data_IF_410813481273
#
_entry.id   IF_410813481273
#
_cell.length_a   1.000
_cell.length_b   1.000
_cell.length_c   1.000
_cell.angle_alpha   90.00
_cell.angle_beta   90.00
_cell.angle_gamma   90.00
#
_symmetry.space_group_name_H-M   'P 1'
#
loop_
_entity.id
_entity.type
_entity.pdbx_description
1 polymer ?
#
# COMPACT_ATOMS: atom_id res chain seq x y z
N UNK A 1 15.33 13.25 14.18
CA UNK A 1 13.68 13.54 14.54
C UNK A 1 13.48 13.38 15.69
N UNK A 2 12.80 13.35 16.49
CA UNK A 2 12.42 12.68 17.64
C UNK A 2 11.58 11.76 17.67
N UNK A 3 11.39 10.84 18.83
CA UNK A 3 10.52 9.97 19.03
C UNK A 3 9.21 9.88 18.69
N UNK A 4 8.35 10.87 18.90
CA UNK A 4 7.12 11.39 18.86
C UNK A 4 7.27 11.58 17.17
N UNK A 5 7.71 11.91 16.37
CA UNK A 5 8.18 12.81 14.95
C UNK A 5 8.13 11.08 14.16
N UNK A 6 8.96 10.42 14.20
CA UNK A 6 9.06 9.11 14.04
C UNK A 6 7.40 8.27 14.00
N UNK A 7 6.99 8.15 15.47
CA UNK A 7 5.55 7.64 15.62
C UNK A 7 4.69 8.19 14.80
N UNK A 8 4.71 9.58 14.50
CA UNK A 8 4.12 10.55 13.87
C UNK A 8 3.73 10.06 12.21
N UNK A 9 5.10 9.50 11.75
CA UNK A 9 4.56 9.23 10.49
C UNK A 9 4.35 7.88 10.13
N UNK A 10 5.06 6.89 10.98
CA UNK A 10 4.58 5.51 10.66
C UNK A 10 3.19 5.33 10.94
N UNK A 11 2.64 6.06 12.09
CA UNK A 11 0.78 6.08 12.14
C UNK A 11 0.37 6.76 10.78
N UNK A 12 0.79 7.70 10.21
CA UNK A 12 0.26 8.12 8.91
C UNK A 12 0.64 7.20 7.59
N UNK A 13 1.97 6.30 7.83
CA UNK A 13 1.68 5.60 6.42
C UNK A 13 0.65 4.54 6.62
N UNK A 14 0.53 3.87 8.30
CA UNK A 14 -0.31 2.50 8.52
C UNK A 14 -1.65 3.08 7.77
N UNK A 15 -2.20 4.73 8.23
CA UNK A 15 -3.22 5.76 8.26
C UNK A 15 -3.83 5.61 6.43
N UNK A 16 -2.91 5.71 5.56
CA UNK A 16 -2.61 6.10 4.14
C UNK A 16 -2.47 4.73 3.52
N UNK A 17 -1.79 3.68 4.10
CA UNK A 17 -2.67 2.16 3.52
C UNK A 17 -3.99 1.60 3.66
N UNK A 18 -4.33 1.98 5.50
CA UNK A 18 -5.93 2.08 5.44
C UNK A 18 -6.77 2.72 4.48
N UNK A 19 -6.68 3.67 4.07
CA UNK A 19 -7.09 4.63 2.98
C UNK A 19 -7.68 4.21 2.11
N UNK A 20 -6.25 3.68 1.16
CA UNK A 20 -6.22 2.86 -0.03
C UNK A 20 -7.10 1.33 -0.14
N UNK A 21 -7.08 0.43 1.25
CA UNK A 21 -8.08 -0.35 1.34
C UNK A 21 -9.18 -0.18 1.29
N UNK A 22 -9.40 0.85 2.17
CA UNK A 22 -10.87 1.09 2.38
C UNK A 22 -11.22 1.90 0.90
N UNK A 23 -11.03 2.48 0.32
CA UNK A 23 -11.25 3.03 -1.42
C UNK A 23 -11.28 1.72 -2.03
N UNK A 24 -10.31 1.05 -1.87
CA UNK A 24 -10.06 -0.53 -2.72
C UNK A 24 -11.25 -1.34 -2.60
N UNK A 25 -12.08 -1.18 -1.77
CA UNK A 25 -13.62 -2.09 -1.46
C UNK A 25 -14.18 -1.16 -1.77
N UNK A 26 -14.66 0.10 -1.97
CA UNK A 26 -15.38 0.90 -2.94
C UNK A 26 -15.11 0.60 -3.95
N UNK A 27 -13.90 0.93 -5.24
CA UNK A 27 -13.88 0.72 -6.16
C UNK A 27 -14.68 -1.00 -6.63
N UNK A 28 -14.30 -1.71 -6.09
CA UNK A 28 -14.70 -2.78 -5.82
C UNK A 28 -16.22 -3.50 -5.71
N UNK A 29 -17.19 -2.52 -4.61
CA UNK A 29 -18.50 -2.50 -5.14
C UNK A 29 -18.89 -1.58 -6.13
N UNK A 30 -18.07 -0.61 -6.81
CA UNK A 30 -18.55 -0.04 -8.25
C UNK A 30 -18.42 -0.93 -9.13
N UNK A 31 -17.59 -2.03 -9.13
CA UNK A 31 -17.13 -2.29 -10.16
C UNK A 31 -18.54 -3.57 -10.35
N UNK A 32 -18.76 -4.26 -9.21
CA UNK A 32 -19.61 -5.00 -9.06
C UNK A 32 -21.14 -4.99 -9.03
N UNK A 33 -21.49 -3.81 -8.97
CA UNK A 33 -23.08 -3.20 -9.01
C UNK A 33 -22.71 -2.83 -10.74
N UNK A 34 -21.60 -2.33 -11.43
CA UNK A 34 -21.59 -1.99 -12.89
C UNK A 34 -22.17 -3.39 -13.67
N UNK A 35 -21.79 -4.25 -13.18
CA UNK A 35 -21.51 -6.00 -13.88
C UNK A 35 -20.55 -6.17 -14.78
N UNK A 36 -19.17 -5.37 -14.15
CA UNK A 36 -17.76 -5.51 -14.98
C UNK A 36 -17.17 -6.55 -14.66
N UNK A 37 -17.09 -7.78 -15.84
CA UNK A 37 -16.28 -8.42 -15.28
C UNK A 37 -14.52 -8.13 -16.02
N UNK A 38 -14.15 -9.23 -15.39
CA UNK A 38 -12.46 -9.38 -16.33
C UNK A 38 -11.45 -8.54 -15.75
N UNK A 39 -11.68 -7.58 -14.55
CA UNK A 39 -10.76 -7.18 -14.10
C UNK A 39 -9.86 -7.62 -13.19
N UNK A 40 -8.38 -7.99 -13.36
CA UNK A 40 -7.49 -8.67 -12.78
C UNK A 40 -7.64 -8.15 -11.46
N UNK A 41 -7.32 -9.03 -10.61
CA UNK A 41 -7.27 -8.80 -9.30
C UNK A 41 -6.35 -8.26 -8.32
N UNK A 42 -6.73 -7.59 -7.23
CA UNK A 42 -5.76 -7.00 -7.16
C UNK A 42 -6.30 -6.38 -5.83
N UNK A 43 -4.57 -6.46 -4.42
CA UNK A 43 -5.37 -5.50 -2.91
C UNK A 43 -4.32 -4.74 -2.55
N UNK A 44 -4.66 -4.31 -1.47
CA UNK A 44 -3.99 -3.42 -0.48
C UNK A 44 -2.66 -4.15 0.51
N UNK A 45 -1.83 -4.11 1.02
CA UNK A 45 -1.22 -4.98 2.31
C UNK A 45 -1.20 -4.44 3.44
N UNK A 46 -2.95 -4.53 3.35
CA UNK A 46 -3.50 -3.53 4.72
C UNK A 46 -3.55 -4.58 5.97
N UNK A 47 -4.50 -5.41 5.75
CA UNK A 47 -4.79 -6.26 6.22
C UNK A 47 -3.98 -7.34 7.25
N UNK A 48 -3.78 -7.42 8.63
CA UNK A 48 -3.14 -7.77 9.75
C UNK A 48 -1.63 -6.97 9.52
N UNK A 49 -1.67 -5.55 9.48
CA UNK A 49 -0.69 -4.66 9.43
C UNK A 49 -0.95 -3.28 10.15
N UNK A 50 0.21 -3.60 10.70
CA UNK A 50 -0.07 -2.90 12.28
C UNK A 50 1.42 -2.16 12.73
N UNK A 51 0.94 -1.05 13.65
CA UNK A 51 2.38 -0.82 14.24
C UNK A 51 2.74 -1.24 15.46
N UNK A 52 3.98 -1.15 15.78
CA UNK A 52 4.19 -1.75 17.38
C UNK A 52 6.09 -0.92 17.80
N UNK A 53 5.31 -1.37 19.10
CA UNK A 53 6.91 -0.27 19.70
C UNK A 53 7.66 -1.65 20.56
N UNK A 54 8.75 -1.81 20.76
CA UNK A 54 9.56 -2.62 21.47
C UNK A 54 9.75 -1.67 22.19
N UNK A 55 9.62 -2.19 24.21
CA UNK A 55 10.69 -2.18 25.32
C UNK A 55 12.30 -2.75 25.35
N UNK A 56 12.71 -1.75 25.21
CA UNK A 56 14.02 -1.91 26.15
C UNK A 56 14.48 -2.42 27.08
N UNK A 57 14.73 -4.25 27.26
CA UNK A 57 14.87 -5.11 27.82
C UNK A 57 16.08 -4.29 28.65
N UNK A 58 15.95 -3.81 30.20
CA UNK A 58 16.77 -2.74 31.06
C UNK A 58 17.71 -3.62 31.28
N UNK A 59 18.67 -4.61 31.06
CA UNK A 59 19.36 -5.42 31.73
C UNK A 59 20.66 -5.33 30.92
N UNK A 60 20.37 -4.73 29.91
CA UNK A 60 21.87 -4.44 29.46
C UNK A 60 22.83 -3.59 28.55
N UNK A 61 21.93 -1.79 28.96
CA UNK A 61 21.92 -0.74 28.30
C UNK A 61 22.05 -0.62 26.92
N UNK A 62 21.92 -1.72 25.63
CA UNK A 62 21.94 -1.66 24.86
C UNK A 62 21.02 -1.72 24.15
N UNK A 63 20.49 -0.33 23.37
CA UNK A 63 19.52 -0.89 22.38
C UNK A 63 20.10 -2.50 21.39
N UNK A 64 18.61 -3.25 21.37
CA UNK A 64 18.64 -4.31 20.40
C UNK A 64 18.41 -3.93 18.89
N UNK A 65 17.67 -2.80 18.86
CA UNK A 65 16.79 -2.56 17.45
C UNK A 65 17.58 -0.79 17.44
N UNK A 66 17.55 -0.12 16.22
CA UNK A 66 18.22 1.51 16.11
C UNK A 66 16.88 1.87 15.96
N UNK A 67 15.60 2.05 16.27
CA UNK A 67 14.53 2.10 16.49
C UNK A 67 13.40 1.32 17.08
N UNK A 68 12.79 2.62 18.08
CA UNK A 68 11.95 1.74 18.86
C UNK A 68 10.44 1.40 18.21
N UNK A 69 10.28 1.97 17.72
CA UNK A 69 8.54 2.26 17.02
C UNK A 69 9.10 1.26 15.14
N UNK A 70 7.90 0.39 14.69
CA UNK A 70 8.31 0.56 13.47
C UNK A 70 6.89 -0.22 13.19
N UNK A 71 6.55 -0.34 11.77
CA UNK A 71 4.84 -0.70 10.89
C UNK A 71 6.00 -1.99 10.46
N UNK A 72 5.06 -3.33 10.69
CA UNK A 72 4.68 -4.15 10.20
C UNK A 72 3.77 -4.46 9.41
N UNK A 73 4.02 -5.20 7.96
CA UNK A 73 3.23 -5.94 6.89
C UNK A 73 3.33 -7.42 7.00
N UNK A 74 2.31 -8.00 6.31
CA UNK A 74 2.57 -9.29 6.03
C UNK A 74 3.26 -9.32 5.09
N UNK A 75 4.86 -10.21 4.86
CA UNK A 75 5.69 -10.67 3.87
C UNK A 75 5.30 -11.14 2.97
N UNK A 76 5.55 -10.49 1.76
CA UNK A 76 5.35 -11.07 0.37
C UNK A 76 6.25 -12.01 -0.30
N UNK A 77 5.88 -12.76 -1.33
CA UNK A 77 7.19 -13.69 -1.86
C UNK A 77 8.40 -12.31 -2.24
N UNK A 78 9.80 -13.43 -1.51
CA UNK A 78 10.90 -12.18 -1.99
C UNK A 78 12.11 -13.16 -2.17
N UNK A 79 11.93 -14.14 -2.51
CA UNK A 79 12.78 -15.29 -2.69
C UNK A 79 13.51 -14.46 -4.17
N UNK A 80 14.42 -15.30 -4.53
CA UNK A 80 15.41 -15.02 -5.60
C UNK A 80 14.72 -15.10 -6.93
N UNK A 81 13.84 -16.20 -6.59
CA UNK A 81 13.13 -16.48 -7.91
C UNK A 81 11.51 -15.96 -7.81
N UNK A 82 11.26 -15.33 -6.93
CA UNK A 82 9.76 -14.05 -7.26
C UNK A 82 9.97 -13.28 -8.02
N UNK A 83 8.64 -13.06 -7.93
CA UNK A 83 9.19 -12.00 -9.41
C UNK A 83 8.98 -10.50 -8.64
N UNK A 84 10.04 -9.82 -9.20
CA UNK A 84 10.19 -8.36 -8.57
C UNK A 84 9.14 -7.29 -8.13
N UNK A 85 9.32 -6.54 -7.54
CA UNK A 85 8.61 -5.32 -6.98
C UNK A 85 7.91 -4.26 -8.55
N UNK A 86 6.96 -4.53 -9.25
CA UNK A 86 6.05 -3.80 -10.32
C UNK A 86 5.64 -2.34 -9.44
N UNK A 87 6.61 -1.47 -9.92
CA UNK A 87 5.73 0.10 -9.89
C UNK A 87 4.92 0.29 -11.10
N UNK A 88 3.30 0.85 -10.97
CA UNK A 88 2.45 0.76 -11.62
C UNK A 88 1.83 2.34 -12.05
N UNK A 89 2.59 3.55 -10.78
CA UNK A 89 2.38 4.72 -11.05
C UNK A 89 3.86 5.40 -10.59
N UNK A 90 4.00 6.80 -10.91
CA UNK A 90 4.97 7.47 -10.40
C UNK A 90 4.76 8.79 -9.66
N UNK A 91 5.25 9.47 -8.92
CA UNK A 91 5.12 10.44 -8.28
C UNK A 91 4.72 11.85 -8.95
N UNK A 92 5.55 11.64 -10.14
CA UNK A 92 4.87 12.78 -11.27
C UNK A 92 4.39 12.31 -12.79
N UNK A 93 4.41 11.23 -12.57
CA UNK A 93 4.01 10.47 -14.00
C UNK A 93 3.24 9.01 -14.14
N UNK A 94 1.92 9.02 -13.99
CA UNK A 94 0.94 7.93 -14.03
C UNK A 94 2.37 6.80 -14.84
N UNK A 95 2.74 7.03 -15.81
CA UNK A 95 3.24 5.65 -17.01
C UNK A 95 1.99 5.27 -17.98
N UNK A 96 3.05 4.43 -18.81
CA UNK A 96 2.00 3.99 -19.35
C UNK A 96 1.03 2.69 -19.10
N UNK A 97 -0.27 2.44 -19.13
CA UNK A 97 -1.34 1.32 -18.73
C UNK A 97 -0.99 0.32 -20.11
N UNK A 98 0.17 -0.31 -19.82
CA UNK A 98 0.47 -1.63 -21.26
C UNK A 98 -0.18 -2.86 -21.11
N UNK A 99 -0.73 -2.98 -20.09
CA UNK A 99 -1.32 -4.32 -19.59
C UNK A 99 -2.74 -4.64 -18.63
N UNK A 100 -3.45 -5.05 -18.71
CA UNK A 100 -5.11 -5.18 -18.11
C UNK A 100 -4.46 -4.61 -16.30
N UNK A 101 -3.49 -5.44 -15.47
CA UNK A 101 -3.32 -5.32 -14.35
C UNK A 101 -3.07 -3.90 -14.41
N UNK A 102 -2.05 -2.86 -15.37
CA UNK A 102 -1.66 -1.82 -14.92
C UNK A 102 -3.11 -1.12 -15.09
N UNK A 103 -4.25 -1.36 -16.17
CA UNK A 103 -4.87 -0.30 -16.75
C UNK A 103 -5.93 -0.60 -15.57
N UNK A 104 -6.00 -1.58 -14.96
CA UNK A 104 -7.52 -1.55 -13.14
C UNK A 104 -6.92 -0.85 -12.49
N UNK A 105 -5.09 -0.68 -12.08
CA UNK A 105 -4.60 0.01 -11.11
C UNK A 105 -4.87 1.42 -11.30
N UNK A 106 -4.86 1.73 -12.63
CA UNK A 106 -4.85 2.95 -13.23
C UNK A 106 -6.06 3.92 -13.13
N UNK A 107 -7.30 2.69 -13.59
CA UNK A 107 -8.38 3.60 -13.39
C UNK A 107 -9.23 3.28 -11.64
N UNK A 108 -8.52 2.22 -10.93
CA UNK A 108 -8.92 2.83 -9.42
C UNK A 108 -8.30 4.05 -8.87
N UNK A 109 -6.52 4.33 -9.47
CA UNK A 109 -6.20 5.81 -8.98
C UNK A 109 -7.34 6.70 -9.47
N UNK A 110 -7.60 6.61 -10.75
CA UNK A 110 -8.13 7.86 -11.44
C UNK A 110 -9.68 7.65 -10.62
N UNK A 111 -10.23 6.41 -9.93
CA UNK A 111 -11.72 6.11 -9.09
C UNK A 111 -11.14 7.08 -7.79
N UNK A 112 -9.85 6.35 -6.84
CA UNK A 112 -10.13 7.27 -5.75
C UNK A 112 -10.18 8.78 -5.78
N UNK A 113 -9.84 9.47 -6.71
CA UNK A 113 -9.82 10.95 -7.03
C UNK A 113 -10.86 11.58 -7.04
N UNK A 114 -11.63 10.82 -8.06
CA UNK A 114 -13.12 11.27 -8.45
C UNK A 114 -14.49 11.04 -6.77
N UNK A 115 -13.95 9.50 -6.79
CA UNK A 115 -14.48 9.20 -4.93
C UNK A 115 -14.25 10.03 -3.80
N UNK A 116 -12.96 10.95 -4.08
CA UNK A 116 -12.70 11.20 -2.90
C UNK A 116 -12.81 13.15 -3.35
N UNK A 117 -13.93 13.11 -4.41
CA UNK A 117 -13.89 15.03 -4.72
C UNK A 117 -12.61 15.95 -4.91
N UNK A 118 -11.63 14.89 -5.64
CA UNK A 118 -10.30 15.48 -5.88
C UNK A 118 -9.88 15.90 -4.38
N UNK A 119 -9.85 15.45 -3.18
CA UNK A 119 -9.54 15.47 -2.36
C UNK A 119 -7.90 14.87 -2.03
N UNK A 120 -7.89 13.53 -2.58
CA UNK A 120 -6.48 13.10 -2.42
C UNK A 120 -6.60 11.83 -3.79
N UNK A 121 -5.24 11.90 -4.07
CA UNK A 121 -4.58 11.08 -5.57
C UNK A 121 -3.27 10.54 -4.85
N UNK A 122 -3.84 9.50 -5.41
CA UNK A 122 -2.72 8.06 -4.54
C UNK A 122 -1.69 7.82 -5.99
N UNK A 123 -0.44 8.16 -5.53
CA UNK A 123 0.84 8.13 -6.48
C UNK A 123 1.66 6.63 -5.88
N UNK A 124 2.88 6.49 -6.32
CA UNK A 124 3.56 5.40 -6.94
C UNK A 124 3.12 4.33 -6.06
N UNK A 125 2.36 3.91 -7.02
CA UNK A 125 1.24 2.99 -6.80
C UNK A 125 2.37 1.44 -6.68
N UNK A 126 2.52 0.84 -5.98
CA UNK A 126 3.82 -0.39 -6.69
C UNK A 126 3.07 -1.62 -5.53
N UNK A 127 4.02 -3.49 -6.04
CA UNK A 127 3.52 -4.41 -5.76
C UNK A 127 4.15 -5.30 -6.36
N UNK A 128 3.69 -6.79 -5.44
CA UNK A 128 4.25 -7.99 -6.05
C UNK A 128 3.12 -8.43 -6.31
N UNK A 129 3.54 -10.30 -6.85
CA UNK A 129 2.39 -11.05 -6.60
C UNK A 129 2.59 -11.87 -5.10
N UNK A 130 1.58 -12.24 -4.64
CA UNK A 130 1.39 -13.05 -3.77
C UNK A 130 1.70 -14.40 -3.69
N UNK A 131 1.20 -15.83 -2.69
CA UNK A 131 1.56 -16.73 -3.30
C UNK A 131 0.30 -16.89 -4.12
N UNK A 132 -0.62 -16.81 -3.84
CA UNK A 132 -1.63 -16.75 -5.12
C UNK A 132 -1.72 -16.62 -6.33
N UNK A 133 -0.79 -15.17 -6.47
CA UNK A 133 -0.49 -14.96 -7.89
C UNK A 133 -1.24 -13.56 -7.84
N UNK A 134 -2.37 -12.97 -6.92
CA UNK A 134 -3.32 -11.77 -6.48
C UNK A 134 -1.97 -10.49 -6.81
N UNK A 135 -2.40 -9.60 -7.79
CA UNK A 135 -1.18 -8.43 -7.15
C UNK A 135 -1.62 -7.77 -5.77
N UNK A 136 -0.70 -7.99 -4.74
CA UNK A 136 -0.69 -6.92 -3.50
C UNK A 136 0.18 -5.85 -3.83
N UNK A 137 -0.71 -4.67 -3.76
CA UNK A 137 0.13 -3.22 -3.82
C UNK A 137 0.60 -2.75 -1.99
N UNK A 138 1.73 -2.13 -2.13
CA UNK A 138 2.58 -2.12 -0.88
C UNK A 138 3.19 -0.25 -1.21
N UNK A 139 2.95 0.42 -0.19
CA UNK A 139 3.95 1.43 0.10
C UNK A 139 3.33 2.83 -0.91
N UNK A 140 1.95 2.70 -0.96
CA UNK A 140 1.55 4.23 -1.94
C UNK A 140 2.08 5.37 -1.65
N UNK A 141 1.88 6.38 -1.98
CA UNK A 141 1.99 7.90 -1.59
C UNK A 141 0.32 8.36 -1.80
N UNK A 142 0.29 9.79 -1.39
CA UNK A 142 -0.69 10.62 -1.59
C UNK A 142 -0.18 11.89 -1.73
N UNK A 143 -1.02 12.62 -2.58
CA UNK A 143 -1.35 14.18 -1.95
C UNK A 143 -2.66 14.25 -1.96
N UNK A 144 -2.55 15.25 -1.16
CA UNK A 144 -3.52 15.52 -0.40
C UNK A 144 -4.22 17.17 -0.59
#
# INVERSE_FOLDING_TARGET
MSFSSVREVLIAELKLLAQCDGIKQKFNEFISEGGIEGIPPFYFNFKDSFYGEIEPLSASGRRTLPHVGFLATPLLPCGRFDDPVKKFTGSDNLGPASDDLTCAIHAFVHFAWVYSREQILFCDVQGTYDRKKIMCLIDPQAHT
#
